data_IF_769332226268
#
_entry.id   IF_769332226268
#
_cell.length_a   1.000
_cell.length_b   1.000
_cell.length_c   1.000
_cell.angle_alpha   90.00
_cell.angle_beta   90.00
_cell.angle_gamma   90.00
#
_symmetry.space_group_name_H-M   'P 1'
#
loop_
_entity.id
_entity.type
_entity.pdbx_description
1 polymer ?
#
# COMPACT_ATOMS: atom_id res chain seq x y z
N UNK A 1 -42.52 3.78 3.95
CA UNK A 1 -43.16 3.73 2.37
C UNK A 1 -43.10 5.50 2.15
N UNK A 2 -42.58 5.85 1.40
CA UNK A 2 -42.53 7.54 0.72
C UNK A 2 -43.28 8.11 0.04
N UNK A 3 -44.05 8.64 -0.24
CA UNK A 3 -44.34 8.75 -1.86
C UNK A 3 -43.30 10.67 -2.18
N UNK A 4 -42.95 10.19 -2.87
CA UNK A 4 -41.99 11.38 -3.54
C UNK A 4 -41.95 12.46 -4.56
N UNK A 5 -42.93 11.96 -5.45
CA UNK A 5 -43.96 12.87 -6.45
C UNK A 5 -45.07 12.19 -7.21
N UNK A 6 -45.65 13.23 -7.50
CA UNK A 6 -47.46 12.73 -8.05
C UNK A 6 -47.25 13.19 -9.15
N UNK A 7 -46.99 13.15 -10.38
CA UNK A 7 -47.62 13.67 -11.68
C UNK A 7 -48.91 13.36 -12.19
N UNK A 8 -49.70 14.28 -12.39
CA UNK A 8 -50.85 13.90 -12.75
C UNK A 8 -51.03 14.51 -14.43
N UNK A 9 -51.16 13.66 -15.33
CA UNK A 9 -51.75 14.27 -17.03
C UNK A 9 -53.38 13.86 -16.84
N UNK A 10 -53.86 14.44 -18.01
CA UNK A 10 -55.36 14.38 -18.95
C UNK A 10 -55.80 12.76 -18.40
N UNK A 11 -55.53 11.69 -18.46
CA UNK A 11 -55.79 10.12 -18.64
C UNK A 11 -54.49 9.49 -17.89
N UNK A 12 -53.49 9.96 -17.64
CA UNK A 12 -52.26 9.37 -16.74
C UNK A 12 -52.09 10.00 -15.48
N UNK A 13 -51.48 8.89 -14.47
CA UNK A 13 -51.03 9.56 -13.18
C UNK A 13 -49.59 8.51 -12.62
N UNK A 14 -48.86 9.40 -12.63
CA UNK A 14 -46.72 8.81 -12.54
C UNK A 14 -47.17 8.75 -10.80
N UNK A 15 -46.63 8.02 -10.26
CA UNK A 15 -46.45 8.26 -8.98
C UNK A 15 -44.74 7.71 -8.67
N UNK A 16 -44.03 8.12 -7.99
CA UNK A 16 -42.80 7.74 -7.43
C UNK A 16 -42.74 7.24 -6.27
N UNK A 17 -42.45 6.39 -5.64
CA UNK A 17 -42.70 5.91 -4.28
C UNK A 17 -41.01 5.46 -3.91
N UNK A 18 -40.57 5.51 -2.71
CA UNK A 18 -39.64 5.82 -2.26
C UNK A 18 -39.80 4.57 -1.13
N UNK A 19 -38.85 3.28 -1.09
CA UNK A 19 -38.63 2.79 -0.05
C UNK A 19 -37.52 2.24 0.81
N UNK A 20 -37.87 2.22 1.76
CA UNK A 20 -36.00 2.27 2.47
C UNK A 20 -35.85 0.74 2.33
N UNK A 21 -34.55 0.78 2.96
CA UNK A 21 -33.78 -0.80 2.94
C UNK A 21 -34.20 -2.00 4.04
N UNK A 22 -34.88 -0.96 5.15
CA UNK A 22 -35.53 -1.43 6.34
C UNK A 22 -37.29 -2.11 5.71
N UNK A 23 -37.80 -1.27 4.77
CA UNK A 23 -39.39 -1.79 4.51
C UNK A 23 -38.98 -2.70 3.30
N UNK A 24 -38.03 -2.96 2.67
CA UNK A 24 -37.93 -3.82 1.48
C UNK A 24 -37.31 -5.36 2.60
N UNK A 25 -36.17 -5.48 3.37
CA UNK A 25 -36.23 -6.23 3.90
C UNK A 25 -36.77 -7.64 4.42
N UNK A 26 -38.36 -7.42 4.68
CA UNK A 26 -38.94 -8.59 4.76
C UNK A 26 -39.26 -9.32 3.38
N UNK A 27 -39.26 -8.67 2.61
CA UNK A 27 -39.48 -9.26 1.16
C UNK A 27 -38.79 -9.86 0.39
N UNK A 28 -37.55 -9.19 0.53
CA UNK A 28 -35.92 -9.82 0.31
C UNK A 28 -35.67 -11.09 0.83
N UNK A 29 -36.33 -11.43 2.07
CA UNK A 29 -36.16 -12.51 2.85
C UNK A 29 -37.32 -13.60 2.50
N UNK A 30 -38.48 -13.18 1.72
CA UNK A 30 -39.70 -14.08 1.52
C UNK A 30 -38.97 -14.41 -0.44
N UNK A 31 -38.39 -13.01 -0.91
CA UNK A 31 -37.72 -14.05 -1.97
C UNK A 31 -36.25 -14.83 -2.20
N UNK A 32 -35.74 -14.79 -0.86
CA UNK A 32 -34.23 -15.60 -0.92
C UNK A 32 -35.28 -16.97 -0.61
N UNK A 33 -36.11 -16.87 0.31
CA UNK A 33 -36.82 -18.46 0.42
C UNK A 33 -37.33 -18.92 -0.47
N UNK A 34 -37.88 -18.35 -1.30
CA UNK A 34 -38.74 -18.98 -2.27
C UNK A 34 -37.57 -19.41 -3.24
N UNK A 35 -36.87 -18.43 -3.55
CA UNK A 35 -35.69 -19.80 -5.07
C UNK A 35 -34.73 -20.17 -4.16
N UNK A 36 -34.20 -19.98 -2.77
CA UNK A 36 -32.80 -20.67 -2.66
C UNK A 36 -33.24 -22.05 -3.09
N UNK A 37 -34.37 -22.80 -2.80
CA UNK A 37 -33.93 -23.84 -3.26
C UNK A 37 -33.54 -24.91 -4.52
N UNK A 38 -33.41 -23.72 -5.54
CA UNK A 38 -33.41 -23.53 -6.80
C UNK A 38 -31.81 -23.54 -6.91
N UNK A 39 -30.98 -22.46 -6.71
CA UNK A 39 -30.15 -21.95 -6.17
C UNK A 39 -28.83 -22.94 -6.24
N UNK A 40 -27.66 -22.93 -6.56
CA UNK A 40 -26.71 -23.94 -6.91
C UNK A 40 -24.97 -23.39 -6.20
N UNK A 41 -25.01 -23.19 -5.40
CA UNK A 41 -23.43 -22.73 -4.88
C UNK A 41 -22.63 -22.94 -4.73
N UNK A 42 -21.03 -23.15 -5.43
CA UNK A 42 -19.87 -23.98 -4.79
C UNK A 42 -19.73 -24.11 -3.52
N UNK A 43 -19.53 -24.96 -2.77
CA UNK A 43 -19.27 -24.96 -1.30
C UNK A 43 -20.75 -25.37 -0.74
N UNK A 44 -21.73 -25.00 -1.39
CA UNK A 44 -22.93 -25.49 -0.54
C UNK A 44 -23.55 -26.21 -0.80
N UNK A 45 -24.56 -26.96 0.21
CA UNK A 45 -25.82 -28.14 -0.50
C UNK A 45 -26.71 -26.98 -1.20
N UNK A 46 -26.97 -27.78 -1.95
CA UNK A 46 -28.13 -26.97 -3.15
C UNK A 46 -29.19 -26.37 -1.76
N UNK A 47 -29.62 -25.55 -2.13
CA UNK A 47 -30.92 -25.04 -1.11
C UNK A 47 -30.30 -24.37 0.28
N UNK A 48 -29.18 -24.51 0.86
CA UNK A 48 -28.71 -23.96 1.86
C UNK A 48 -27.88 -23.22 1.92
N UNK A 49 -27.26 -22.45 0.75
CA UNK A 49 -26.81 -21.37 0.69
C UNK A 49 -27.03 -20.36 1.39
N UNK A 50 -26.26 -19.41 2.44
CA UNK A 50 -27.11 -18.28 3.00
C UNK A 50 -27.75 -17.05 2.01
N UNK A 51 -28.25 -16.21 2.48
CA UNK A 51 -28.93 -15.27 1.43
C UNK A 51 -27.60 -13.87 0.52
N UNK A 52 -26.63 -13.74 1.55
CA UNK A 52 -25.76 -13.46 1.51
C UNK A 52 -24.34 -13.88 0.73
N UNK A 53 -24.36 -14.96 0.45
CA UNK A 53 -23.59 -15.47 -0.21
C UNK A 53 -24.35 -16.00 -1.57
N UNK A 54 -25.73 -15.93 -1.89
CA UNK A 54 -26.42 -16.09 -3.22
C UNK A 54 -25.83 -14.51 -3.78
N UNK A 55 -26.53 -13.46 -3.01
CA UNK A 55 -26.02 -11.88 -3.65
C UNK A 55 -24.43 -11.72 -4.03
N UNK A 56 -23.76 -12.29 -3.14
CA UNK A 56 -22.23 -12.02 -3.81
C UNK A 56 -21.87 -12.69 -4.69
N UNK A 57 -22.42 -14.23 -5.07
CA UNK A 57 -22.20 -14.87 -6.36
C UNK A 57 -23.59 -14.46 -7.42
N UNK A 58 -24.52 -14.06 -7.28
CA UNK A 58 -24.98 -13.53 -8.35
C UNK A 58 -25.45 -12.21 -8.55
N UNK A 59 -24.74 -10.89 -7.53
CA UNK A 59 -25.15 -9.54 -7.27
C UNK A 59 -26.10 -9.15 -6.49
N UNK A 60 -26.07 -8.15 -5.75
CA UNK A 60 -26.69 -7.69 -5.03
C UNK A 60 -27.99 -7.66 -4.82
N UNK A 61 -28.56 -7.45 -6.10
CA UNK A 61 -29.66 -6.89 -5.99
C UNK A 61 -31.12 -8.20 -7.19
N UNK A 62 -30.13 -9.38 -7.06
CA UNK A 62 -30.87 -11.19 -7.36
C UNK A 62 -31.94 -10.86 -7.07
N UNK A 63 -32.60 -10.52 -5.78
CA UNK A 63 -33.91 -10.79 -5.36
C UNK A 63 -34.59 -9.39 -4.94
N UNK A 64 -34.27 -8.63 -5.98
CA UNK A 64 -35.16 -7.31 -5.60
C UNK A 64 -36.25 -6.91 -6.61
N UNK A 65 -36.10 -7.42 -7.66
CA UNK A 65 -37.49 -7.50 -8.60
C UNK A 65 -38.17 -8.27 -7.96
N UNK A 66 -38.46 -9.55 -7.77
CA UNK A 66 -39.39 -10.72 -6.63
C UNK A 66 -39.70 -9.51 -5.64
N UNK A 67 -38.85 -8.95 -4.92
CA UNK A 67 -39.03 -8.55 -3.62
C UNK A 67 -40.52 -6.90 -3.62
N UNK A 68 -40.09 -6.34 -5.05
CA UNK A 68 -40.81 -5.20 -5.01
C UNK A 68 -42.19 -5.94 -6.09
N UNK A 69 -42.02 -7.01 -6.34
CA UNK A 69 -43.11 -7.62 -7.31
C UNK A 69 -43.76 -7.87 -5.93
N UNK A 70 -43.66 -8.26 -5.12
CA UNK A 70 -43.96 -9.01 -4.00
C UNK A 70 -45.03 -8.01 -2.56
N UNK A 71 -44.22 -6.68 -3.12
CA UNK A 71 -44.56 -5.18 -2.34
C UNK A 71 -45.79 -4.75 -3.32
N UNK A 72 -46.20 -4.84 -4.55
CA UNK A 72 -46.47 -4.44 -5.78
C UNK A 72 -47.77 -3.81 -5.14
N UNK A 73 -48.29 -4.72 -4.66
CA UNK A 73 -49.97 -4.78 -4.29
C UNK A 73 -50.39 -3.52 -2.91
N UNK A 74 -49.07 -4.09 -1.43
CA UNK A 74 -49.15 -3.02 -1.02
C UNK A 74 -48.65 -1.52 -1.37
N UNK A 75 -47.95 -1.41 -1.80
CA UNK A 75 -47.42 0.04 -2.08
C UNK A 75 -48.44 0.64 -3.22
N UNK A 76 -49.06 -0.04 -4.11
CA UNK A 76 -50.08 0.45 -4.85
C UNK A 76 -51.02 0.84 -4.25
N UNK A 77 -51.69 -0.01 -3.39
CA UNK A 77 -52.91 0.44 -2.32
C UNK A 77 -52.59 1.46 -1.54
N UNK A 78 -51.25 1.61 -0.96
CA UNK A 78 -50.67 2.90 -0.29
C UNK A 78 -50.83 4.18 -1.27
N UNK A 79 -50.28 4.02 -2.43
CA UNK A 79 -49.77 5.32 -3.34
C UNK A 79 -51.15 5.69 -3.60
N UNK A 80 -52.85 4.89 -4.17
CA UNK A 80 -53.32 5.33 -4.26
C UNK A 80 -54.50 5.76 -3.24
N UNK A 81 -54.13 5.36 -2.55
CA UNK A 81 -55.21 5.99 -1.30
C UNK A 81 -54.68 7.12 -0.74
N UNK A 82 -53.45 7.68 -0.52
CA UNK A 82 -52.65 8.62 0.09
C UNK A 82 -53.11 10.24 -0.51
N UNK A 83 -52.91 9.70 -2.48
CA UNK A 83 -53.28 10.50 -2.93
C UNK A 83 -54.22 10.60 -4.21
N UNK A 84 -55.41 10.55 -3.17
CA UNK A 84 -56.70 10.56 -4.30
C UNK A 84 -56.97 10.26 -5.55
N UNK A 85 -56.11 9.47 -5.87
CA UNK A 85 -56.12 8.60 -7.55
C UNK A 85 -57.24 7.81 -7.45
N UNK A 86 -58.35 7.92 -8.72
CA UNK A 86 -59.26 6.42 -8.88
C UNK A 86 -58.91 6.31 -10.33
N UNK A 87 -57.93 4.93 -10.26
CA UNK A 87 -57.61 4.18 -11.17
C UNK A 87 -58.60 3.89 -12.04
N UNK A 88 -58.08 3.64 -13.27
CA UNK A 88 -59.38 3.02 -14.14
C UNK A 88 -58.72 1.97 -15.12
N UNK A 89 -57.54 1.53 -14.87
CA UNK A 89 -56.61 0.70 -15.89
C UNK A 89 -55.98 -0.14 -14.70
N UNK A 90 -55.04 -1.43 -15.38
CA UNK A 90 -53.89 -1.53 -14.45
C UNK A 90 -52.74 -0.98 -14.63
N UNK A 91 -51.98 -1.05 -13.22
CA UNK A 91 -50.95 -0.16 -12.81
C UNK A 91 -49.67 -0.86 -13.41
N UNK A 92 -48.62 -0.03 -13.71
CA UNK A 92 -47.90 -0.83 -14.03
C UNK A 92 -46.56 -0.08 -13.87
N UNK A 93 -44.98 -0.60 -13.31
CA UNK A 93 -43.72 -0.12 -12.80
C UNK A 93 -43.34 0.26 -13.97
N UNK A 94 -43.09 1.42 -14.45
CA UNK A 94 -42.11 1.85 -15.71
C UNK A 94 -40.83 2.19 -15.42
N UNK A 95 -40.37 2.61 -14.28
CA UNK A 95 -39.35 2.71 -13.85
C UNK A 95 -39.08 2.20 -12.26
N UNK A 96 -37.65 1.56 -12.02
CA UNK A 96 -37.19 1.20 -11.07
C UNK A 96 -35.54 1.54 -10.80
N UNK A 97 -35.60 2.47 -10.04
CA UNK A 97 -33.79 2.92 -9.35
C UNK A 97 -33.95 2.45 -8.00
N UNK A 98 -32.48 2.01 -8.07
CA UNK A 98 -32.08 1.46 -7.20
C UNK A 98 -30.93 2.08 -6.59
N UNK A 99 -31.20 3.30 -5.15
CA UNK A 99 -30.27 3.85 -4.55
C UNK A 99 -29.28 2.28 -3.94
N UNK A 100 -28.54 2.69 -4.08
CA UNK A 100 -27.41 1.81 -3.16
C UNK A 100 -26.97 2.98 -1.92
N UNK A 101 -26.95 2.30 -0.78
CA UNK A 101 -27.02 2.90 0.42
C UNK A 101 -26.21 4.83 -0.06
N UNK A 102 -27.08 5.55 0.14
CA UNK A 102 -27.18 6.68 -0.11
C UNK A 102 -25.62 7.60 0.72
N UNK A 103 -24.56 7.23 0.67
CA UNK A 103 -23.40 8.04 1.31
C UNK A 103 -23.75 9.46 1.48
N UNK A 104 -24.46 10.31 2.36
CA UNK A 104 -24.57 11.89 2.40
C UNK A 104 -23.25 12.30 2.01
N UNK A 105 -22.83 13.01 1.18
CA UNK A 105 -21.55 13.44 0.68
C UNK A 105 -21.27 14.84 1.86
N UNK A 106 -20.29 14.87 2.70
CA UNK A 106 -20.31 15.96 3.49
C UNK A 106 -19.24 17.33 2.21
N UNK A 107 -18.81 17.96 2.83
CA UNK A 107 -17.96 19.07 2.35
C UNK A 107 -16.32 18.24 1.24
N UNK A 108 -16.43 18.17 0.12
CA UNK A 108 -15.45 17.23 -0.16
C UNK A 108 -14.83 18.48 -1.22
N UNK A 109 -14.96 19.64 -1.51
CA UNK A 109 -14.32 20.46 -2.34
C UNK A 109 -13.59 21.35 -1.49
N UNK A 110 -12.64 21.89 -1.79
CA UNK A 110 -12.50 23.60 -1.10
C UNK A 110 -11.26 22.98 -0.23
N UNK A 111 -11.26 22.02 0.37
CA UNK A 111 -10.79 21.61 1.65
C UNK A 111 -9.11 21.65 2.01
N UNK A 112 -8.85 22.75 2.92
CA UNK A 112 -7.81 23.41 3.49
C UNK A 112 -6.78 21.99 3.54
N UNK A 113 -5.72 21.73 3.00
CA UNK A 113 -5.11 20.41 3.30
C UNK A 113 -3.59 21.47 3.58
N UNK A 114 -2.57 20.71 4.38
CA UNK A 114 -1.26 20.85 4.62
C UNK A 114 -0.43 20.30 3.43
N UNK A 115 0.11 21.36 2.73
CA UNK A 115 1.41 20.94 1.78
C UNK A 115 2.65 21.06 2.26
N UNK A 116 3.59 19.98 2.17
CA UNK A 116 4.81 20.76 2.59
C UNK A 116 5.60 21.27 1.24
N UNK A 117 6.20 22.52 1.24
CA UNK A 117 7.67 22.85 0.14
C UNK A 117 8.87 21.95 -0.58
N UNK A 118 8.95 21.70 -1.19
CA UNK A 118 10.26 20.54 -1.67
C UNK A 118 11.62 21.78 -1.78
N UNK A 119 11.76 20.96 -0.36
CA UNK A 119 13.53 21.42 -0.05
C UNK A 119 14.53 19.80 -0.58
N UNK A 120 15.37 20.55 -1.55
CA UNK A 120 16.54 19.61 -1.25
C UNK A 120 17.79 20.07 -1.22
N UNK A 121 18.78 19.58 -0.08
CA UNK A 121 20.01 19.40 0.56
C UNK A 121 21.24 19.73 -0.60
N UNK A 122 22.29 19.95 -0.18
CA UNK A 122 23.39 19.77 -0.85
C UNK A 122 23.95 18.65 -0.63
N UNK A 123 23.42 18.27 0.95
CA UNK A 123 23.71 16.94 1.48
C UNK A 123 23.55 15.84 0.93
N UNK A 124 21.91 16.17 0.07
CA UNK A 124 21.40 14.59 -0.32
C UNK A 124 21.89 14.99 -2.12
N UNK A 125 22.26 16.00 -2.45
CA UNK A 125 23.25 15.21 -4.06
C UNK A 125 24.45 15.12 -3.60
N UNK A 126 25.10 15.45 -2.67
CA UNK A 126 26.65 14.61 -2.21
C UNK A 126 26.59 13.24 -1.94
N UNK A 127 25.27 12.90 -1.02
CA UNK A 127 25.73 11.44 -0.90
C UNK A 127 24.90 10.71 -2.14
N UNK A 128 24.25 11.38 -3.25
CA UNK A 128 24.21 10.50 -4.28
C UNK A 128 25.64 10.42 -5.36
N UNK A 129 26.17 11.79 -5.11
CA UNK A 129 27.68 11.76 -5.85
C UNK A 129 28.34 10.66 -5.48
N UNK A 130 28.59 10.57 -3.62
CA UNK A 130 29.31 9.40 -3.11
C UNK A 130 28.93 7.65 -3.80
N UNK A 131 27.55 8.09 -3.29
CA UNK A 131 26.84 6.21 -3.58
C UNK A 131 27.18 6.27 -5.19
N UNK A 132 27.55 6.98 -5.92
CA UNK A 132 28.21 6.48 -7.64
C UNK A 132 29.13 6.34 -7.10
N UNK A 133 30.08 7.46 -6.86
CA UNK A 133 31.41 7.16 -6.97
C UNK A 133 32.10 5.62 -6.13
N UNK A 134 30.59 5.30 -5.30
CA UNK A 134 31.21 3.92 -4.56
C UNK A 134 31.26 2.89 -5.69
N UNK A 135 29.78 3.22 -6.34
CA UNK A 135 29.58 1.73 -7.10
C UNK A 135 30.63 1.31 -8.10
N UNK A 136 31.38 2.53 -8.69
CA UNK A 136 32.93 2.10 -9.59
C UNK A 136 34.09 2.20 -9.17
N UNK A 137 33.95 2.28 -7.81
CA UNK A 137 35.59 2.14 -6.65
C UNK A 137 36.27 0.80 -7.65
N UNK A 138 37.52 1.05 -7.41
CA UNK A 138 38.24 0.22 -8.23
C UNK A 138 39.04 -0.72 -6.97
N UNK A 139 38.88 -2.05 -6.79
CA UNK A 139 39.23 -2.80 -5.72
C UNK A 139 40.48 -3.07 -5.89
N UNK A 140 41.80 -2.58 -5.69
CA UNK A 140 43.17 -3.22 -5.65
C UNK A 140 43.91 -3.50 -5.08
N UNK A 141 44.53 -4.76 -4.97
CA UNK A 141 45.17 -5.40 -3.83
C UNK A 141 46.41 -4.87 -3.77
N UNK A 142 46.87 -4.42 -2.24
CA UNK A 142 47.41 -3.58 -2.23
C UNK A 142 48.87 -4.20 -1.00
N UNK A 143 50.01 -4.15 -1.03
CA UNK A 143 51.51 -4.73 -0.20
C UNK A 143 51.79 -4.56 1.02
N UNK A 144 51.06 -3.29 1.66
CA UNK A 144 50.78 -2.20 2.96
C UNK A 144 49.90 -2.77 3.75
N UNK A 145 50.17 -2.49 4.80
CA UNK A 145 49.46 -3.04 6.28
C UNK A 145 48.01 -2.38 5.91
N UNK A 146 46.91 -3.24 6.64
CA UNK A 146 45.67 -2.91 6.09
C UNK A 146 45.07 -1.44 7.08
N UNK A 147 44.62 -0.39 6.33
CA UNK A 147 44.06 0.27 7.43
C UNK A 147 42.25 0.73 7.02
N UNK A 148 41.79 1.70 7.75
CA UNK A 148 40.12 1.87 7.87
C UNK A 148 40.03 1.92 6.40
N UNK A 149 39.14 1.38 6.04
CA UNK A 149 38.28 1.71 4.49
C UNK A 149 38.69 0.23 3.80
N UNK A 150 39.55 -0.18 3.99
CA UNK A 150 40.34 -1.40 3.19
C UNK A 150 39.51 -2.54 3.61
N UNK A 151 39.60 -3.53 2.76
CA UNK A 151 39.40 -4.91 2.88
C UNK A 151 39.71 -5.84 3.01
N UNK A 152 39.74 -6.60 3.79
CA UNK A 152 40.93 -7.80 4.33
C UNK A 152 40.34 -9.06 4.19
N UNK A 153 41.25 -9.73 3.08
CA UNK A 153 40.48 -10.92 3.09
C UNK A 153 41.08 -12.25 4.68
N UNK A 154 40.44 -12.62 5.04
CA UNK A 154 41.09 -13.28 6.05
C UNK A 154 40.31 -14.77 7.05
N UNK A 155 41.05 -15.58 7.57
CA UNK A 155 40.67 -16.39 8.02
C UNK A 155 40.35 -16.05 9.30
N UNK A 156 39.57 -16.34 10.18
CA UNK A 156 39.24 -16.51 11.83
C UNK A 156 38.69 -17.95 12.22
N UNK A 157 39.33 -18.03 13.58
CA UNK A 157 38.66 -18.63 14.32
C UNK A 157 38.69 -18.58 16.05
N UNK A 158 37.36 -18.36 16.97
CA UNK A 158 37.41 -18.00 17.67
C UNK A 158 36.99 -19.04 18.71
N UNK A 159 37.85 -19.18 20.00
CA UNK A 159 38.05 -19.55 21.15
C UNK A 159 37.55 -19.31 22.38
N UNK A 160 37.12 -20.04 22.96
CA UNK A 160 36.48 -19.58 24.03
C UNK A 160 37.06 -20.71 25.35
N UNK A 161 38.04 -19.65 26.19
CA UNK A 161 38.75 -20.91 27.28
C UNK A 161 39.48 -22.02 26.46
N UNK A 162 40.26 -21.76 25.51
CA UNK A 162 40.90 -22.58 24.55
C UNK A 162 40.04 -23.50 23.70
N UNK A 163 38.72 -23.46 24.07
CA UNK A 163 37.57 -24.16 22.87
C UNK A 163 37.14 -23.23 21.66
N UNK A 164 37.06 -24.01 20.54
CA UNK A 164 36.36 -23.35 19.44
C UNK A 164 34.99 -23.44 19.59
N UNK A 165 34.28 -22.40 19.33
CA UNK A 165 32.78 -22.28 19.72
C UNK A 165 31.87 -22.15 18.52
N UNK A 166 31.35 -22.90 18.56
CA UNK A 166 29.94 -22.50 16.85
C UNK A 166 30.20 -21.39 15.91
N UNK A 167 29.92 -21.12 14.87
CA UNK A 167 29.75 -19.84 14.58
C UNK A 167 31.07 -18.53 14.17
N UNK A 168 32.33 -19.15 15.21
CA UNK A 168 33.19 -18.74 15.49
C UNK A 168 34.33 -18.77 14.57
N UNK A 169 34.04 -19.38 13.22
CA UNK A 169 35.26 -19.61 12.25
C UNK A 169 34.78 -19.50 10.87
N UNK A 170 35.62 -18.72 10.05
CA UNK A 170 35.36 -18.36 8.76
C UNK A 170 36.67 -18.17 8.04
N UNK A 171 36.34 -19.01 6.58
CA UNK A 171 38.01 -18.74 5.75
C UNK A 171 37.12 -17.86 4.44
N UNK A 172 38.80 -17.13 3.90
CA UNK A 172 38.83 -16.12 2.74
C UNK A 172 37.01 -15.25 2.88
N UNK A 173 37.00 -14.97 4.45
CA UNK A 173 35.71 -13.92 4.78
C UNK A 173 36.89 -12.38 4.06
N UNK A 174 35.72 -11.58 3.35
CA UNK A 174 36.11 -10.53 3.28
C UNK A 174 35.47 -9.33 4.29
N UNK A 175 36.60 -9.06 4.97
CA UNK A 175 35.76 -8.04 5.98
C UNK A 175 36.39 -6.68 5.71
N UNK A 176 35.27 -5.53 5.61
CA UNK A 176 36.02 -4.12 5.52
C UNK A 176 35.60 -3.66 6.59
N UNK A 177 37.05 -3.47 6.85
CA UNK A 177 37.63 -2.32 8.42
C UNK A 177 36.96 -1.17 8.16
N UNK A 178 35.89 -1.35 9.54
CA UNK A 178 35.47 0.57 9.98
C UNK A 178 34.00 0.19 9.65
N UNK A 179 33.93 -1.25 8.69
CA UNK A 179 32.26 -1.53 8.84
C UNK A 179 31.48 -1.53 10.14
N UNK A 180 31.99 -2.09 11.20
CA UNK A 180 31.16 -1.97 12.70
C UNK A 180 30.42 -3.49 12.19
N UNK A 181 31.01 -4.26 11.20
CA UNK A 181 30.34 -5.67 11.81
C UNK A 181 30.78 -7.11 12.26
N UNK A 182 31.95 -6.76 12.67
CA UNK A 182 32.96 -7.73 13.67
C UNK A 182 31.99 -7.17 14.95
N UNK A 183 32.24 -7.64 16.14
CA UNK A 183 32.11 -7.36 17.82
C UNK A 183 33.45 -6.26 17.85
N UNK A 184 33.42 -5.33 18.67
CA UNK A 184 34.03 -4.30 18.81
C UNK A 184 35.30 -4.07 19.39
N UNK A 185 36.30 -3.74 18.87
CA UNK A 185 37.77 -4.32 18.97
C UNK A 185 38.29 -4.96 18.01
N UNK A 186 37.30 -5.84 17.33
CA UNK A 186 37.97 -6.78 15.99
C UNK A 186 38.56 -6.24 14.82
N UNK A 187 37.68 -5.18 14.30
CA UNK A 187 38.41 -4.42 13.20
C UNK A 187 39.69 -3.56 13.55
N UNK A 188 39.65 -3.01 14.43
CA UNK A 188 40.60 -2.04 15.23
C UNK A 188 42.25 -2.86 15.34
N UNK A 189 41.75 -4.21 15.08
CA UNK A 189 43.21 -5.12 15.72
C UNK A 189 43.23 -5.83 14.56
N UNK A 190 42.84 -6.19 13.41
CA UNK A 190 43.11 -6.35 12.15
C UNK A 190 43.50 -5.12 10.93
N UNK A 191 43.16 -4.01 11.72
CA UNK A 191 43.70 -2.83 11.06
C UNK A 191 44.93 -2.96 11.46
N UNK A 192 46.45 -2.22 10.32
CA UNK A 192 48.34 -2.76 10.96
C UNK A 192 48.24 -3.98 10.86
N UNK A 193 46.99 -4.86 10.29
CA UNK A 193 47.85 -6.14 9.83
C UNK A 193 48.45 -6.54 8.43
N UNK A 194 49.38 -6.96 7.65
CA UNK A 194 49.78 -7.44 6.41
C UNK A 194 49.12 -8.59 6.07
N UNK A 195 49.55 -8.76 4.69
CA UNK A 195 49.20 -10.02 4.37
C UNK A 195 50.15 -11.32 4.57
N UNK A 196 49.43 -12.06 5.21
CA UNK A 196 50.15 -13.27 5.10
C UNK A 196 50.87 -13.43 6.97
N UNK A 197 50.07 -12.19 7.51
CA UNK A 197 50.33 -11.88 8.59
C UNK A 197 49.16 -12.86 9.69
N UNK A 198 49.80 -13.43 10.90
CA UNK A 198 48.66 -14.30 11.83
C UNK A 198 48.61 -13.58 13.01
N UNK A 199 47.42 -13.05 13.46
CA UNK A 199 47.59 -13.27 14.92
C UNK A 199 46.43 -13.08 16.17
N UNK A 200 46.16 -13.54 17.12
CA UNK A 200 45.17 -13.75 18.22
C UNK A 200 44.41 -12.53 18.32
N UNK A 201 43.55 -12.36 18.48
CA UNK A 201 42.96 -10.90 18.78
C UNK A 201 42.17 -11.27 19.90
N UNK A 202 41.89 -10.88 21.06
CA UNK A 202 41.55 -10.48 22.14
C UNK A 202 39.97 -9.54 22.50
N UNK A 203 38.61 -9.73 22.35
CA UNK A 203 37.90 -9.13 22.04
C UNK A 203 36.54 -9.84 23.29
N UNK A 204 35.60 -8.70 24.00
CA UNK A 204 34.80 -9.28 24.40
C UNK A 204 33.58 -9.27 23.59
N UNK A 205 32.53 -9.95 23.73
CA UNK A 205 31.42 -9.83 23.18
C UNK A 205 30.73 -9.22 23.81
N UNK A 206 29.81 -8.02 23.21
CA UNK A 206 28.54 -7.31 23.82
C UNK A 206 27.86 -7.99 25.16
N UNK A 207 27.45 -7.27 25.83
CA UNK A 207 26.76 -7.67 26.96
C UNK A 207 24.89 -8.44 26.50
N UNK A 208 24.69 -7.53 25.28
CA UNK A 208 23.11 -7.55 24.55
C UNK A 208 23.67 -8.71 23.37
N UNK A 209 24.32 -9.42 23.02
CA UNK A 209 24.62 -10.04 22.05
C UNK A 209 24.09 -11.13 21.86
N UNK A 210 23.26 -11.41 20.93
CA UNK A 210 22.03 -12.21 20.52
C UNK A 210 22.28 -13.64 20.87
N UNK A 211 23.62 -14.20 20.74
CA UNK A 211 24.10 -15.53 21.70
C UNK A 211 24.32 -15.91 23.03
N UNK A 212 23.24 -16.20 23.85
CA UNK A 212 23.44 -15.62 25.56
C UNK A 212 24.06 -16.44 26.08
N UNK A 213 25.27 -17.60 25.04
CA UNK A 213 25.94 -18.25 25.84
C UNK A 213 26.95 -17.88 25.70
N UNK A 214 27.43 -16.72 24.68
CA UNK A 214 28.83 -15.77 24.64
C UNK A 214 28.46 -14.12 25.14
N UNK A 215 27.59 -13.68 25.58
CA UNK A 215 27.41 -12.28 25.72
C UNK A 215 28.03 -12.03 27.25
N UNK A 216 29.40 -11.07 26.79
CA UNK A 216 30.10 -10.85 27.82
C UNK A 216 30.93 -11.21 28.19
N UNK A 217 31.55 -11.80 27.39
CA UNK A 217 32.67 -13.17 27.80
C UNK A 217 33.55 -12.74 26.60
N UNK A 218 35.00 -13.07 27.25
CA UNK A 218 36.10 -12.57 26.54
C UNK A 218 36.73 -14.44 25.63
N UNK A 219 36.78 -13.63 24.36
CA UNK A 219 36.91 -14.69 23.66
C UNK A 219 38.38 -14.26 22.56
N UNK A 220 39.26 -15.34 22.40
CA UNK A 220 40.22 -15.29 21.15
C UNK A 220 40.20 -15.47 19.60
N UNK A 221 40.56 -14.89 18.92
CA UNK A 221 40.02 -14.85 17.47
C UNK A 221 41.91 -15.34 17.12
N UNK A 222 42.07 -16.30 16.53
CA UNK A 222 43.27 -15.96 15.60
C UNK A 222 42.67 -16.29 14.13
N UNK A 223 43.23 -15.00 13.58
CA UNK A 223 43.55 -14.47 12.23
C UNK A 223 44.09 -14.36 11.58
N UNK A 224 44.31 -14.83 10.12
CA UNK A 224 45.15 -14.71 9.30
C UNK A 224 44.62 -13.87 8.27
N UNK A 225 45.25 -12.98 7.66
CA UNK A 225 45.18 -12.07 6.66
C UNK A 225 46.02 -12.60 5.32
N UNK A 226 45.07 -13.08 4.28
CA UNK A 226 45.58 -13.38 3.11
C UNK A 226 45.85 -12.32 2.13
N UNK A 227 44.96 -11.39 2.06
CA UNK A 227 45.12 -10.27 1.49
C UNK A 227 44.44 -9.29 2.23
N UNK A 228 45.15 -7.81 1.26
CA UNK A 228 44.49 -6.26 1.62
C UNK A 228 43.85 -6.08 0.21
N UNK A 229 42.80 -5.89 0.30
CA UNK A 229 42.18 -4.95 -1.05
C UNK A 229 41.50 -3.48 -0.43
N UNK A 230 42.46 -2.45 -1.65
CA UNK A 230 42.38 -0.73 -1.22
C UNK A 230 41.16 -0.70 -2.14
N UNK A 231 39.92 0.13 -1.56
CA UNK A 231 38.93 0.42 -2.48
C UNK A 231 39.26 1.87 -2.97
N UNK A 232 39.61 2.41 -4.01
CA UNK A 232 39.96 3.27 -4.77
C UNK A 232 38.93 3.96 -5.18
N UNK A 233 38.37 4.81 -4.49
CA UNK A 233 36.75 5.56 -4.97
C UNK A 233 37.80 6.80 -5.63
N UNK A 234 37.13 6.87 -7.22
CA UNK A 234 37.47 8.10 -7.96
C UNK A 234 37.27 9.52 -7.35
N UNK A 235 38.03 10.47 -7.95
CA UNK A 235 37.96 11.85 -7.43
C UNK A 235 36.28 11.97 -8.54
N UNK A 236 35.52 13.11 -8.17
CA UNK A 236 34.45 13.88 -8.13
C UNK A 236 34.50 14.45 -9.28
N UNK A 237 35.46 14.52 -10.50
CA UNK A 237 35.76 15.25 -11.47
C UNK A 237 34.86 15.06 -12.71
N UNK A 238 35.07 15.37 -13.83
CA UNK A 238 34.49 15.51 -14.77
C UNK A 238 34.45 14.35 -15.97
N UNK A 239 35.87 13.59 -15.83
CA UNK A 239 36.18 11.98 -15.83
C UNK A 239 35.54 11.23 -15.24
N UNK A 240 35.53 11.13 -14.25
CA UNK A 240 34.41 10.00 -13.03
C UNK A 240 32.88 10.65 -13.92
N UNK A 241 32.80 11.55 -14.16
CA UNK A 241 31.34 11.83 -14.97
C UNK A 241 30.90 11.40 -16.16
N UNK A 242 31.83 11.39 -16.89
CA UNK A 242 31.60 10.84 -17.90
C UNK A 242 31.72 9.42 -17.91
N UNK A 243 32.41 8.56 -17.08
CA UNK A 243 32.39 7.03 -16.24
C UNK A 243 30.78 6.55 -15.88
N UNK A 244 30.25 7.61 -15.30
CA UNK A 244 29.16 6.74 -14.66
C UNK A 244 27.67 7.70 -15.10
N UNK A 245 27.45 8.46 -16.08
CA UNK A 245 26.77 9.32 -16.58
C UNK A 245 26.95 9.93 -18.41
N UNK A 246 25.34 10.07 -18.75
CA UNK A 246 26.06 10.91 -19.96
C UNK A 246 26.02 11.65 -19.94
N UNK A 247 26.37 12.56 -19.18
CA UNK A 247 26.62 14.19 -18.71
C UNK A 247 28.17 14.29 -18.95
N UNK A 248 29.18 15.66 -19.37
CA UNK A 248 30.14 15.84 -19.40
C UNK A 248 30.76 16.72 -18.01
N UNK A 249 30.07 17.23 -17.15
CA UNK A 249 30.70 17.93 -16.34
C UNK A 249 29.93 17.55 -15.23
N UNK A 250 30.80 18.01 -13.67
CA UNK A 250 29.93 17.82 -12.35
C UNK A 250 28.76 18.39 -12.51
N UNK A 251 28.79 19.78 -12.95
CA UNK A 251 27.72 20.64 -12.54
C UNK A 251 26.79 20.36 -13.01
N UNK A 252 26.62 19.59 -14.88
CA UNK A 252 25.67 19.22 -15.30
C UNK A 252 24.95 18.22 -14.60
N UNK A 253 25.90 16.83 -14.02
CA UNK A 253 25.45 15.92 -13.08
C UNK A 253 24.26 15.90 -11.72
N UNK A 254 25.20 17.21 -10.78
CA UNK A 254 24.79 17.59 -10.03
C UNK A 254 22.85 18.05 -10.35
N UNK A 255 22.93 19.15 -11.68
CA UNK A 255 21.86 19.61 -11.43
C UNK A 255 21.10 18.55 -11.77
N UNK A 256 21.35 17.96 -12.75
CA UNK A 256 20.60 16.36 -12.90
C UNK A 256 20.06 15.76 -11.95
N UNK A 257 21.11 15.37 -10.62
CA UNK A 257 20.65 14.63 -9.44
C UNK A 257 19.64 15.54 -8.49
N UNK A 258 20.20 16.85 -8.23
CA UNK A 258 18.73 17.87 -7.74
C UNK A 258 17.69 17.77 -8.69
N UNK A 259 17.44 17.50 -9.50
CA UNK A 259 16.08 17.30 -10.45
C UNK A 259 15.84 16.85 -10.39
N UNK A 260 16.15 15.15 -10.22
CA UNK A 260 15.34 14.18 -9.54
C UNK A 260 15.10 13.98 -8.29
N UNK A 261 16.46 13.99 -7.53
CA UNK A 261 15.54 14.32 -5.72
C UNK A 261 14.04 15.28 -6.03
N UNK A 262 14.52 16.54 -6.32
CA UNK A 262 13.40 17.80 -6.59
C UNK A 262 11.86 16.61 -7.16
N UNK A 263 11.60 16.58 -8.20
CA UNK A 263 10.99 15.89 -8.64
C UNK A 263 10.62 14.98 -8.05
N UNK A 264 10.77 13.45 -7.46
CA UNK A 264 11.06 12.65 -6.75
C UNK A 264 9.86 12.67 -5.01
N UNK A 265 10.73 14.18 -4.42
CA UNK A 265 10.05 14.72 -3.39
C UNK A 265 8.23 15.54 -3.94
N UNK A 266 8.45 16.14 -4.67
CA UNK A 266 7.48 16.74 -5.19
C UNK A 266 6.77 15.61 -5.69
N UNK A 267 6.82 14.66 -6.91
CA UNK A 267 6.05 13.59 -6.82
C UNK A 267 5.59 12.97 -4.66
N UNK A 268 5.69 12.68 -4.06
CA UNK A 268 5.68 11.96 -3.06
C UNK A 268 4.68 13.39 -2.51
N UNK A 269 5.33 14.33 -2.04
CA UNK A 269 4.45 15.39 -1.63
C UNK A 269 2.68 15.46 -2.10
N UNK A 270 2.96 15.60 -3.25
CA UNK A 270 1.63 15.45 -4.33
C UNK A 270 0.85 14.81 -4.23
N UNK A 271 1.34 13.25 -3.97
CA UNK A 271 0.49 11.95 -3.39
C UNK A 271 0.15 11.75 -2.05
N UNK A 272 1.01 12.69 -1.18
CA UNK A 272 1.09 12.89 0.04
C UNK A 272 -0.65 13.86 0.15
N UNK A 273 -0.43 14.96 -0.54
CA UNK A 273 -1.48 15.80 -0.49
C UNK A 273 -3.12 15.57 -1.13
N UNK A 274 -2.43 14.63 -1.88
CA UNK A 274 -4.14 13.81 -3.05
C UNK A 274 -4.72 13.27 -1.60
N UNK A 275 -4.10 12.29 -1.43
CA UNK A 275 -4.28 11.05 -0.35
C UNK A 275 -5.04 11.76 1.11
N UNK A 276 -4.07 13.00 1.60
CA UNK A 276 -4.76 13.58 2.61
C UNK A 276 -6.26 14.79 2.52
N UNK A 277 -6.29 15.23 1.27
CA UNK A 277 -7.81 15.75 0.66
C UNK A 277 -8.50 14.59 0.71
N UNK A 278 -8.76 13.58 -0.32
CA UNK A 278 -9.74 12.23 -0.12
C UNK A 278 -9.86 11.89 1.32
N UNK A 279 -8.91 11.51 1.99
CA UNK A 279 -8.71 11.51 3.66
C UNK A 279 -10.20 12.09 4.15
N UNK A 280 -9.56 13.38 4.47
CA UNK A 280 -10.57 14.30 4.85
C UNK A 280 -11.67 14.64 4.36
N UNK A 281 -11.91 13.91 2.71
CA UNK A 281 -13.59 13.96 2.76
C UNK A 281 -14.11 13.16 2.70
N UNK A 282 -13.44 11.70 3.08
CA UNK A 282 -14.08 11.03 3.60
C UNK A 282 -14.55 10.56 5.04
N UNK A 283 -13.62 11.72 5.94
CA UNK A 283 -14.09 12.03 6.89
C UNK A 283 -15.30 12.70 7.46
N UNK A 284 -15.32 13.69 6.06
CA UNK A 284 -16.66 14.58 6.86
C UNK A 284 -18.42 13.76 5.84
N UNK A 285 -17.54 12.84 4.89
CA UNK A 285 -18.97 11.91 4.70
C UNK A 285 -19.74 11.14 5.98
N UNK A 286 -20.76 11.02 5.89
CA UNK A 286 -21.37 10.06 6.72
C UNK A 286 -22.28 9.34 5.83
N UNK A 287 -21.60 7.83 6.46
CA UNK A 287 -22.46 6.76 6.10
C UNK A 287 -21.94 5.82 6.81
N UNK A 288 -23.00 4.46 6.83
CA UNK A 288 -23.04 3.41 7.60
C UNK A 288 -22.42 1.97 6.90
N UNK A 289 -20.93 1.79 7.10
CA UNK A 289 -20.36 0.80 6.00
C UNK A 289 -20.57 -0.17 7.15
N UNK A 290 -21.32 -1.07 6.41
CA UNK A 290 -22.00 -2.63 6.73
C UNK A 290 -20.42 -3.57 6.91
N UNK A 291 -20.72 -4.21 7.87
CA UNK A 291 -19.05 -5.11 8.33
C UNK A 291 -18.98 -6.02 7.31
N UNK A 292 -19.80 -6.57 5.90
CA UNK A 292 -19.44 -7.29 4.97
C UNK A 292 -18.40 -6.75 4.39
N UNK A 293 -19.06 -5.35 3.92
CA UNK A 293 -17.78 -5.01 3.13
C UNK A 293 -16.46 -4.69 3.75
N UNK A 294 -16.63 -4.60 4.87
CA UNK A 294 -15.11 -4.30 5.80
C UNK A 294 -14.60 -5.84 5.47
N UNK A 295 -15.08 -6.97 5.78
CA UNK A 295 -14.66 -7.93 5.66
C UNK A 295 -14.04 -8.83 4.23
N UNK A 296 -14.55 -8.52 3.11
CA UNK A 296 -14.31 -8.47 1.96
C UNK A 296 -13.24 -7.61 1.79
N UNK A 297 -13.20 -6.33 2.26
CA UNK A 297 -11.47 -5.62 1.87
C UNK A 297 -10.95 -6.57 2.63
N UNK A 298 -10.91 -6.68 4.00
CA UNK A 298 -9.51 -7.36 4.85
C UNK A 298 -9.50 -8.84 4.06
N UNK A 299 -10.07 -9.43 3.29
CA UNK A 299 -9.71 -10.85 2.81
C UNK A 299 -8.89 -10.69 1.60
N UNK A 300 -9.60 -9.64 0.82
CA UNK A 300 -8.37 -8.61 -0.17
C UNK A 300 -6.96 -8.15 0.08
N UNK A 301 -7.14 -7.88 1.38
CA UNK A 301 -5.71 -7.01 2.11
C UNK A 301 -4.68 -8.51 2.44
N UNK A 302 -5.50 -9.38 3.01
CA UNK A 302 -5.02 -10.72 3.19
C UNK A 302 -4.70 -11.28 2.31
N UNK A 303 -5.31 -11.14 1.23
CA UNK A 303 -4.51 -12.29 -0.30
C UNK A 303 -3.22 -11.26 -0.67
N UNK A 304 -3.64 -9.93 -0.50
CA UNK A 304 -2.77 -9.36 -1.42
C UNK A 304 -0.64 -8.80 -0.45
N UNK A 305 -1.47 -9.48 1.06
CA UNK A 305 -0.39 -9.29 1.91
C UNK A 305 0.71 -11.13 1.63
N UNK A 306 -0.32 -12.18 1.68
CA UNK A 306 0.37 -13.39 1.68
C UNK A 306 0.81 -13.64 0.47
N UNK A 307 0.48 -12.94 -0.92
CA UNK A 307 0.96 -13.00 -2.57
C UNK A 307 2.58 -12.09 -2.03
N UNK A 308 2.67 -10.78 -1.17
CA UNK A 308 3.75 -10.63 -1.20
C UNK A 308 4.96 -11.26 -0.75
N UNK A 309 4.37 -11.60 0.87
CA UNK A 309 4.99 -12.25 1.51
C UNK A 309 5.90 -13.94 0.73
N UNK A 310 4.92 -14.39 -0.41
CA UNK A 310 5.47 -15.52 -0.81
C UNK A 310 6.46 -15.30 -2.00
N UNK A 311 6.31 -14.25 -2.74
CA UNK A 311 7.31 -13.56 -3.58
C UNK A 311 8.58 -13.33 -2.87
N UNK A 312 9.22 -13.49 -0.94
CA UNK A 312 9.96 -12.91 -0.75
C UNK A 312 10.27 -14.55 0.30
N UNK A 313 9.80 -15.35 -0.51
CA UNK A 313 10.08 -16.85 0.14
C UNK A 313 9.19 -16.78 1.44
N UNK A 314 8.16 -16.42 2.05
CA UNK A 314 7.55 -16.63 3.04
C UNK A 314 6.18 -16.89 3.26
N UNK A 315 5.32 -16.97 4.12
CA UNK A 315 3.80 -17.03 3.98
C UNK A 315 3.29 -16.18 4.97
N UNK A 316 2.11 -15.62 5.26
CA UNK A 316 0.87 -15.59 5.89
C UNK A 316 0.88 -15.74 6.89
N UNK A 317 1.02 -16.99 7.65
CA UNK A 317 0.84 -18.00 8.59
C UNK A 317 2.28 -18.27 9.35
N UNK A 318 3.57 -18.11 8.80
CA UNK A 318 5.08 -17.95 9.12
C UNK A 318 4.95 -16.90 9.84
N UNK A 319 4.54 -15.71 9.18
CA UNK A 319 4.64 -14.43 9.70
C UNK A 319 3.54 -14.25 10.71
N UNK A 320 2.64 -14.71 10.56
CA UNK A 320 1.65 -14.61 11.96
C UNK A 320 2.32 -15.18 13.18
N UNK A 321 2.66 -16.37 13.22
CA UNK A 321 3.36 -17.11 14.07
C UNK A 321 5.31 -16.63 14.96
N UNK A 322 5.81 -16.09 14.06
CA UNK A 322 6.55 -14.77 14.08
C UNK A 322 6.20 -14.03 14.65
N UNK A 323 4.67 -13.37 14.26
CA UNK A 323 4.94 -12.20 16.02
C UNK A 323 4.36 -12.20 16.82
N UNK A 324 3.97 -13.54 17.15
CA UNK A 324 3.45 -14.18 18.58
C UNK A 324 1.79 -14.42 18.31
N UNK A 325 1.32 -13.84 17.16
CA UNK A 325 -0.08 -14.10 17.02
C UNK A 325 -0.43 -15.53 15.79
N UNK A 326 -1.94 -15.63 15.78
CA UNK A 326 -2.47 -16.08 14.57
C UNK A 326 -2.85 -15.29 13.75
N UNK A 327 -3.79 -15.95 12.72
CA UNK A 327 -4.27 -15.24 11.49
C UNK A 327 -5.58 -14.39 11.59
N UNK A 328 -6.05 -14.55 12.76
CA UNK A 328 -6.98 -13.47 13.60
C UNK A 328 -6.12 -12.29 13.97
N UNK A 329 -5.66 -12.26 14.60
CA UNK A 329 -4.53 -11.15 15.22
C UNK A 329 -4.14 -10.20 13.97
N UNK A 330 -3.58 -10.84 12.96
CA UNK A 330 -3.64 -10.04 11.79
C UNK A 330 -4.79 -9.06 11.12
N UNK A 331 -5.95 -10.02 11.61
CA UNK A 331 -7.15 -10.02 10.32
C UNK A 331 -7.59 -8.54 11.80
N UNK A 332 -7.68 -8.62 12.84
CA UNK A 332 -7.85 -7.63 13.74
C UNK A 332 -6.85 -6.34 13.40
N UNK A 333 -5.80 -6.20 12.98
CA UNK A 333 -4.93 -5.75 12.68
C UNK A 333 -5.19 -5.05 11.85
N UNK A 334 -5.61 -5.12 10.97
CA UNK A 334 -6.15 -4.95 9.37
C UNK A 334 -7.34 -4.31 9.46
N UNK A 335 -8.37 -4.43 10.22
CA UNK A 335 -9.48 -3.79 10.14
C UNK A 335 -9.49 -2.48 10.23
N UNK A 336 -8.86 -1.86 10.93
CA UNK A 336 -9.05 -0.10 10.63
C UNK A 336 -8.86 0.42 9.36
N UNK A 337 -7.73 -0.22 8.45
CA UNK A 337 -6.93 0.31 7.67
C UNK A 337 -8.05 -0.27 6.43
N UNK A 338 -9.11 -1.67 6.11
CA UNK A 338 -9.70 -2.18 5.78
C UNK A 338 -10.52 -0.85 5.86
N UNK A 339 -11.64 -0.57 6.51
CA UNK A 339 -12.41 0.07 7.20
C UNK A 339 -12.24 1.63 6.58
N UNK A 340 -11.08 2.20 6.71
CA UNK A 340 -10.53 3.46 5.64
C UNK A 340 -11.01 3.35 4.36
N UNK A 341 -10.39 1.98 3.52
CA UNK A 341 -10.44 1.78 2.38
C UNK A 341 -11.54 1.70 1.80
N UNK A 342 -12.78 1.23 2.56
CA UNK A 342 -13.96 0.71 1.95
C UNK A 342 -14.59 2.57 2.13
N UNK A 343 -14.30 2.82 3.52
CA UNK A 343 -14.95 4.28 3.54
C UNK A 343 -14.93 5.50 2.18
N UNK A 344 -13.01 5.07 1.89
CA UNK A 344 -12.36 5.83 0.91
C UNK A 344 -13.06 5.74 -0.54
N UNK A 345 -13.24 4.42 -0.47
CA UNK A 345 -14.02 4.03 -2.10
C UNK A 345 -15.47 4.24 -2.03
N UNK A 346 -16.41 3.96 -1.35
CA UNK A 346 -17.78 4.16 -0.81
C UNK A 346 -17.65 6.44 -1.22
N UNK A 347 -16.91 7.25 -0.82
CA UNK A 347 -17.13 8.55 -1.31
C UNK A 347 -16.58 8.43 -2.76
N UNK A 348 -15.57 7.58 -3.06
CA UNK A 348 -15.39 8.56 -4.76
C UNK A 348 -16.12 7.45 -5.22
N UNK A 349 -17.11 6.61 -5.04
CA UNK A 349 -18.35 6.75 -6.04
C UNK A 349 -19.17 7.10 -5.85
N UNK A 350 -19.66 7.91 -4.46
CA UNK A 350 -20.67 8.48 -4.44
C UNK A 350 -20.27 9.91 -5.21
N UNK A 351 -19.12 10.26 -4.99
CA UNK A 351 -18.37 11.80 -5.71
C UNK A 351 -18.67 11.84 -7.09
N UNK A 352 -17.88 10.33 -7.39
CA UNK A 352 -18.35 10.10 -9.00
C UNK A 352 -19.44 10.51 -9.38
N UNK A 353 -20.48 9.88 -9.29
CA UNK A 353 -21.93 9.79 -9.25
C UNK A 353 -22.42 10.90 -9.23
N UNK A 354 -22.48 12.12 -8.16
CA UNK A 354 -22.80 12.90 -8.03
C UNK A 354 -22.54 14.27 -9.09
N UNK A 355 -20.93 13.96 -9.44
CA UNK A 355 -20.29 15.02 -10.52
C UNK A 355 -20.15 14.47 -11.91
N UNK A 356 -21.00 12.92 -12.04
CA UNK A 356 -21.07 12.53 -13.31
C UNK A 356 -19.76 12.14 -14.52
N UNK A 357 -18.78 11.53 -13.25
CA UNK A 357 -17.85 11.12 -13.55
C UNK A 357 -17.57 10.21 -15.27
N UNK A 358 -17.77 10.12 -16.05
CA UNK A 358 -17.39 9.23 -17.34
C UNK A 358 -15.70 9.02 -17.92
N UNK A 359 -15.68 7.79 -17.96
CA UNK A 359 -14.49 7.26 -18.52
C UNK A 359 -14.76 6.58 -19.98
N UNK A 360 -14.06 7.35 -20.85
CA UNK A 360 -14.25 6.76 -22.21
C UNK A 360 -13.57 5.98 -22.86
N UNK A 361 -13.87 5.25 -24.12
CA UNK A 361 -12.43 3.55 -24.44
C UNK A 361 -11.46 4.51 -24.82
N UNK A 362 -11.31 5.61 -25.05
CA UNK A 362 -10.07 6.02 -25.78
C UNK A 362 -8.82 6.43 -24.28
N UNK A 363 -9.57 6.78 -22.54
CA UNK A 363 -8.64 7.02 -21.86
C UNK A 363 -8.86 5.16 -21.15
N UNK A 364 -9.55 4.40 -21.53
CA UNK A 364 -8.96 2.88 -21.23
C UNK A 364 -7.96 2.14 -22.02
N UNK A 365 -7.92 2.88 -23.30
CA UNK A 365 -6.90 2.19 -24.42
C UNK A 365 -5.48 3.08 -24.11
N UNK A 366 -5.48 4.66 -24.01
CA UNK A 366 -4.34 4.63 -23.26
C UNK A 366 -3.73 4.28 -21.82
N UNK A 367 -4.75 3.80 -21.09
CA UNK A 367 -3.90 3.03 -19.53
C UNK A 367 -3.82 1.76 -19.91
N UNK A 368 -4.34 0.90 -21.13
CA UNK A 368 -3.57 0.11 -21.23
C UNK A 368 -2.35 -0.20 -21.83
N UNK A 369 -2.34 0.87 -22.69
CA UNK A 369 -0.70 1.32 -23.44
C UNK A 369 0.17 2.01 -22.26
N UNK A 370 -0.11 2.25 -21.45
CA UNK A 370 0.56 2.97 -19.75
C UNK A 370 1.22 1.62 -19.48
N UNK A 371 0.39 0.27 -19.15
CA UNK A 371 0.45 -0.70 -18.62
C UNK A 371 1.61 -1.48 -19.09
N UNK A 372 1.12 -1.71 -20.48
CA UNK A 372 1.74 -2.48 -21.22
C UNK A 372 3.07 -2.34 -21.17
N UNK A 373 3.47 -0.99 -21.38
CA UNK A 373 4.85 -0.09 -21.38
C UNK A 373 5.90 -0.47 -20.14
N UNK A 374 4.91 -0.19 -18.64
CA UNK A 374 5.79 -0.23 -17.55
C UNK A 374 5.86 -1.50 -17.44
N UNK A 375 4.68 -2.53 -17.63
CA UNK A 375 5.36 -4.12 -17.41
C UNK A 375 6.54 -4.85 -18.50
N UNK A 376 6.12 -3.96 -19.43
CA UNK A 376 7.07 -4.75 -20.69
C UNK A 376 6.62 -5.84 -21.76
N UNK A 377 4.96 -6.12 -21.07
CA UNK A 377 4.21 -6.62 -21.59
C UNK A 377 3.33 -6.14 -23.40
N UNK A 378 2.56 -7.24 -23.73
CA UNK A 378 1.64 -6.67 -25.18
C UNK A 378 0.70 -6.73 -24.51
N UNK A 379 0.20 -5.57 -25.39
CA UNK A 379 -1.28 -4.97 -25.17
C UNK A 379 -2.20 -6.01 -25.18
N UNK A 380 -2.43 -6.84 -25.99
CA UNK A 380 -3.17 -8.20 -25.85
C UNK A 380 -3.43 -8.92 -24.54
N UNK A 381 -2.12 -9.20 -23.94
CA UNK A 381 -1.71 -10.09 -23.07
C UNK A 381 -2.21 -9.04 -21.46
N UNK A 382 -2.63 -8.00 -21.69
CA UNK A 382 -3.02 -7.01 -20.16
C UNK A 382 -4.52 -7.13 -20.64
N UNK A 383 -4.72 -6.47 -21.89
CA UNK A 383 -6.52 -6.57 -22.17
C UNK A 383 -6.94 -7.82 -21.66
N UNK A 384 -6.19 -9.25 -21.65
CA UNK A 384 -6.95 -10.62 -21.34
C UNK A 384 -6.81 -10.25 -19.72
N UNK A 385 -5.80 -9.88 -19.09
CA UNK A 385 -5.71 -9.94 -17.97
C UNK A 385 -6.26 -8.75 -16.88
N UNK A 386 -6.70 -7.81 -17.68
CA UNK A 386 -7.53 -6.76 -16.41
C UNK A 386 -8.49 -6.93 -17.26
N UNK A 387 -9.92 -7.27 -16.71
CA UNK A 387 -11.19 -6.96 -17.18
C UNK A 387 -11.28 -5.20 -17.48
N UNK A 388 -12.28 -4.85 -18.54
CA UNK A 388 -12.45 -3.85 -18.97
C UNK A 388 -13.23 -2.73 -18.00
N UNK A 389 -14.57 -3.76 -17.96
CA UNK A 389 -15.04 -2.80 -16.82
C UNK A 389 -14.52 -2.50 -15.16
N UNK A 390 -13.64 -3.59 -14.83
CA UNK A 390 -12.53 -3.32 -13.64
C UNK A 390 -11.77 -2.04 -13.95
N UNK A 391 -11.19 -1.86 -15.21
CA UNK A 391 -10.22 -0.77 -15.06
C UNK A 391 -10.80 0.27 -15.62
N UNK A 392 -12.10 0.62 -16.21
CA UNK A 392 -13.26 1.93 -15.95
C UNK A 392 -13.32 2.05 -14.88
N UNK A 393 -13.75 1.57 -13.82
CA UNK A 393 -14.59 1.97 -12.76
C UNK A 393 -13.28 2.40 -11.63
N UNK A 394 -12.26 1.29 -12.00
CA UNK A 394 -10.93 2.23 -11.50
C UNK A 394 -10.42 3.22 -11.86
N UNK A 395 -10.82 3.78 -13.12
CA UNK A 395 -10.28 4.89 -13.85
C UNK A 395 -11.64 5.94 -13.32
N UNK A 396 -12.49 5.34 -13.20
CA UNK A 396 -13.37 6.74 -12.74
C UNK A 396 -13.05 7.22 -11.17
N UNK A 397 -12.86 6.41 -10.39
CA UNK A 397 -12.40 6.43 -9.01
C UNK A 397 -11.11 6.96 -8.41
N UNK A 398 -10.09 7.26 -9.20
CA UNK A 398 -9.07 8.21 -9.80
C UNK A 398 -9.34 9.12 -10.05
N UNK A 399 -10.11 9.29 -10.99
CA UNK A 399 -10.60 10.88 -11.74
C UNK A 399 -11.19 11.38 -10.34
N UNK A 400 -12.40 11.02 -9.55
CA UNK A 400 -12.93 11.49 -8.46
C UNK A 400 -12.03 11.87 -7.65
N UNK A 401 -11.33 11.51 -6.82
CA UNK A 401 -9.88 11.14 -6.10
C UNK A 401 -9.16 12.67 -7.05
N UNK A 402 -8.69 12.84 -7.70
CA UNK A 402 -8.16 14.15 -8.71
C UNK A 402 -8.71 15.70 -8.65
N UNK A 403 -10.57 14.99 -8.83
CA UNK A 403 -11.20 16.11 -8.56
C UNK A 403 -11.46 16.81 -7.17
N UNK A 404 -11.83 15.93 -6.18
CA UNK A 404 -11.09 16.22 -5.12
C UNK A 404 -9.69 16.81 -4.77
N UNK A 405 -8.66 16.64 -4.92
CA UNK A 405 -7.49 16.65 -4.78
C UNK A 405 -7.39 18.16 -5.55
N UNK A 406 -7.60 18.57 -6.85
CA UNK A 406 -7.80 19.82 -7.34
C UNK A 406 -8.03 20.86 -6.73
N UNK A 407 -9.29 20.56 -6.72
CA UNK A 407 -9.78 21.44 -5.49
C UNK A 407 -9.64 21.81 -4.27
N UNK A 408 -8.59 21.17 -3.58
CA UNK A 408 -8.27 21.19 -2.24
C UNK A 408 -7.28 22.83 -2.04
N UNK A 409 -7.59 23.46 -1.27
CA UNK A 409 -6.30 24.27 -0.68
C UNK A 409 -5.50 24.22 0.02
N UNK A 410 -3.99 24.45 -0.86
CA UNK A 410 -2.68 24.12 -0.31
C UNK A 410 -2.79 25.37 0.94
N UNK A 411 -2.46 24.84 2.29
CA UNK A 411 -2.10 25.25 3.08
C UNK A 411 -0.15 25.24 4.62
N UNK A 412 0.23 26.58 4.23
CA UNK A 412 1.53 25.68 5.11
C UNK A 412 1.38 25.13 6.38
N UNK A 413 2.38 23.73 6.24
CA UNK A 413 2.18 22.80 7.43
C UNK A 413 2.46 23.31 8.63
N UNK A 414 1.34 23.31 9.77
CA UNK A 414 1.32 23.96 10.79
C UNK A 414 2.49 23.66 11.58
N UNK A 415 3.35 23.87 11.91
CA UNK A 415 4.88 23.80 12.90
C UNK A 415 4.05 23.18 14.35
N UNK A 416 5.08 21.91 14.14
CA UNK A 416 4.87 20.85 14.95
C UNK A 416 5.58 21.65 16.24
N UNK A 417 5.13 21.64 17.58
CA UNK A 417 6.05 22.23 18.62
C UNK A 417 6.40 20.76 18.87
N UNK A 418 7.49 19.59 18.56
CA UNK A 418 7.68 18.66 18.85
C UNK A 418 9.05 18.37 18.23
N UNK A 419 10.39 19.13 18.34
CA UNK A 419 11.57 18.87 17.99
C UNK A 419 12.66 19.39 19.26
N UNK A 420 12.11 19.64 19.92
CA UNK A 420 13.00 20.19 21.30
C UNK A 420 12.35 19.55 22.94
N UNK A 421 13.42 18.59 22.53
CA UNK A 421 13.72 17.72 24.35
C UNK A 421 13.94 16.84 24.13
N UNK A 422 15.58 17.08 23.20
CA UNK A 422 16.38 15.78 23.44
C UNK A 422 17.08 16.47 24.60
N UNK A 423 17.14 15.70 26.15
CA UNK A 423 18.20 16.20 26.72
C UNK A 423 19.30 15.67 26.96
N UNK A 424 20.18 16.72 26.52
CA UNK A 424 21.41 16.51 27.00
C UNK A 424 21.66 16.04 28.10
N UNK A 425 22.50 14.55 28.40
CA UNK A 425 23.03 14.07 29.32
C UNK A 425 24.47 14.18 29.53
N UNK A 426 24.51 14.99 30.58
CA UNK A 426 25.84 15.05 31.16
C UNK A 426 26.45 13.96 31.51
N UNK A 427 27.68 13.72 31.96
CA UNK A 427 28.65 12.79 32.21
C UNK A 427 28.98 11.94 31.71
#
# INVERSE_FOLDING_TARGET
MNVKSVEKEATRASVTVELTREELEPALNRAYLKYRKDIMIPGFRKGHAPRMVIEAAYGKHVFFEDAVEDMFPDIYKDAVLTQDIRPVGRPSVSKMDIADDVAELGEYKNLEIEKAEVEVKESEVEAELDRMAQNVARITTVDRPAQEGDTAVIDFEGFENGKAFAGGKGENYELKLGSHTFIPGFEEQVAGMSAGEEKDIDVTFPADYHAEELAGKPVVFKVKVHEVKETVVPEKDDEFVKDVSEFDTVAELRADIEKRIRDEKQAGIDRAFENAAVEKAAANMTVEIPDSMVDEELDQEMERMDYELRSQGASLQAYAQMMGGDMNAIRNSLRPSAQAAVRTNVLLDAVAAAENIEVSEEECEEEYKKLAESYKMELDDVKKALNADGLKSDLKLRKAARLIADSAVAVAPKATEAAEEAPASEE
#
